data_IF_528753678649
#
_entry.id   IF_528753678649
#
_cell.length_a   1.000
_cell.length_b   1.000
_cell.length_c   1.000
_cell.angle_alpha   90.00
_cell.angle_beta   90.00
_cell.angle_gamma   90.00
#
_symmetry.space_group_name_H-M   'P 1'
#
loop_
_entity.id
_entity.type
_entity.pdbx_description
1 polymer ?
#
# COMPACT_ATOMS: atom_id res chain seq x y z
N UNK A 1 -0.48 -3.72 31.58
CA UNK A 1 -1.32 -4.52 30.56
C UNK A 1 -1.83 -3.52 29.17
N UNK A 2 -1.76 -2.43 29.00
CA UNK A 2 -1.70 -1.53 28.10
C UNK A 2 -0.91 -1.42 26.99
N UNK A 3 0.55 -1.64 27.27
CA UNK A 3 1.48 -1.65 26.20
C UNK A 3 1.99 -2.42 25.76
N UNK A 4 1.24 -3.82 26.05
CA UNK A 4 1.84 -5.18 25.40
C UNK A 4 0.55 -5.55 24.23
N UNK A 5 -0.80 -4.45 24.50
CA UNK A 5 -1.29 -4.69 23.36
C UNK A 5 -1.43 -3.50 22.39
N UNK A 6 -0.65 -2.49 22.44
CA UNK A 6 -0.58 -1.74 21.58
C UNK A 6 0.60 -1.73 20.74
N UNK A 7 1.81 -2.85 21.14
CA UNK A 7 3.01 -3.74 20.28
C UNK A 7 1.91 -4.18 19.57
N UNK A 8 0.89 -5.73 19.89
CA UNK A 8 0.70 -6.70 19.55
C UNK A 8 0.13 -5.61 18.11
N UNK A 9 -0.62 -4.28 18.04
CA UNK A 9 -1.59 -4.07 17.08
C UNK A 9 -0.43 -3.16 15.89
N UNK A 10 0.59 -2.23 16.91
CA UNK A 10 1.74 -1.96 15.91
C UNK A 10 2.19 -3.28 14.94
N UNK A 11 2.25 -4.28 15.69
CA UNK A 11 3.27 -5.32 14.80
C UNK A 11 2.24 -5.97 13.44
N UNK A 12 0.84 -5.86 14.06
CA UNK A 12 -0.10 -6.53 12.95
C UNK A 12 0.10 -5.74 11.75
N UNK A 13 -0.27 -4.33 12.02
CA UNK A 13 -0.50 -3.24 10.99
C UNK A 13 0.76 -2.94 10.15
N UNK A 14 1.98 -3.32 10.76
CA UNK A 14 3.56 -3.27 10.43
C UNK A 14 3.59 -4.81 9.28
N UNK A 15 3.23 -5.79 9.67
CA UNK A 15 3.21 -6.95 9.07
C UNK A 15 2.16 -7.18 7.63
N UNK A 16 1.04 -6.47 8.09
CA UNK A 16 -0.36 -6.46 6.79
C UNK A 16 0.36 -5.27 5.78
N UNK A 17 1.13 -4.25 5.98
CA UNK A 17 1.47 -3.30 5.12
C UNK A 17 2.36 -3.58 3.91
N UNK A 18 3.42 -4.85 4.71
CA UNK A 18 4.36 -5.69 3.79
C UNK A 18 3.64 -6.26 3.14
N UNK A 19 2.61 -7.66 3.36
CA UNK A 19 2.04 -8.22 2.81
C UNK A 19 1.20 -7.78 2.02
N UNK A 20 0.49 -6.56 1.72
CA UNK A 20 0.04 -5.86 1.07
C UNK A 20 0.33 -5.45 -0.48
N UNK A 21 1.82 -5.12 -0.02
CA UNK A 21 2.87 -4.63 -1.13
C UNK A 21 3.35 -5.89 -1.91
N UNK A 22 3.75 -6.86 -1.30
CA UNK A 22 4.28 -8.15 -1.87
C UNK A 22 3.03 -9.02 -3.27
N UNK A 23 1.93 -8.65 -2.02
CA UNK A 23 0.77 -9.33 -3.26
C UNK A 23 0.43 -8.32 -4.50
N UNK A 24 0.91 -6.80 -3.85
CA UNK A 24 0.64 -5.61 -5.13
C UNK A 24 1.73 -6.18 -6.30
N UNK A 25 2.92 -6.37 -5.57
CA UNK A 25 4.14 -6.71 -6.87
C UNK A 25 4.24 -7.72 -7.33
N UNK A 26 3.64 -8.68 -6.94
CA UNK A 26 3.50 -9.94 -7.38
C UNK A 26 2.37 -10.06 -8.67
N UNK A 27 1.80 -9.74 -8.68
CA UNK A 27 0.37 -9.26 -9.96
C UNK A 27 0.90 -8.18 -11.09
N UNK A 28 2.52 -8.02 -11.14
CA UNK A 28 2.64 -6.45 -11.92
C UNK A 28 3.86 -7.14 -12.79
N UNK A 29 4.45 -6.59 -13.75
CA UNK A 29 5.48 -7.00 -14.73
C UNK A 29 6.51 -6.07 -14.29
N UNK A 30 6.05 -4.76 -14.03
CA UNK A 30 7.05 -3.54 -13.66
C UNK A 30 5.98 -2.96 -12.50
N UNK A 31 6.59 -2.09 -12.00
CA UNK A 31 6.34 -1.32 -11.38
C UNK A 31 7.21 -0.16 -11.13
N UNK A 32 6.62 1.48 -11.46
CA UNK A 32 8.01 2.16 -11.32
C UNK A 32 7.24 3.90 -10.88
N UNK A 33 7.36 4.56 -9.88
CA UNK A 33 8.59 3.98 -9.44
C UNK A 33 8.62 2.82 -8.36
N UNK A 34 9.60 2.10 -7.79
CA UNK A 34 9.55 1.12 -6.97
C UNK A 34 8.88 1.35 -5.64
N UNK A 35 7.65 0.36 -5.25
CA UNK A 35 7.01 0.43 -3.98
C UNK A 35 7.75 -0.46 -3.21
N UNK A 36 8.78 0.68 -1.76
CA UNK A 36 9.03 -0.25 -0.76
C UNK A 36 8.26 0.29 -0.15
N UNK A 37 8.37 -1.87 0.41
CA UNK A 37 7.76 -2.55 1.98
C UNK A 37 7.91 -1.60 2.87
N UNK A 38 8.76 -0.69 3.11
CA UNK A 38 8.88 -0.03 4.36
C UNK A 38 8.75 1.36 4.32
N UNK A 39 8.33 2.50 3.30
CA UNK A 39 8.45 3.53 3.00
C UNK A 39 6.54 3.58 2.51
N UNK A 40 6.18 4.85 3.24
CA UNK A 40 4.87 4.80 2.69
C UNK A 40 4.68 6.42 1.91
N UNK A 41 5.76 7.12 1.78
CA UNK A 41 5.66 8.26 1.47
C UNK A 41 4.94 8.59 0.00
N UNK A 42 5.64 7.64 -1.00
CA UNK A 42 5.57 7.54 -2.56
C UNK A 42 3.80 6.44 -2.86
N UNK A 43 3.42 6.24 -1.91
CA UNK A 43 2.07 5.26 -1.80
C UNK A 43 0.80 5.92 -1.96
N UNK A 44 -0.65 5.39 -2.60
CA UNK A 44 -1.35 5.92 -2.13
C UNK A 44 -1.72 6.92 -3.52
N UNK A 45 -2.90 8.03 -3.57
CA UNK A 45 -2.50 8.85 -4.71
C UNK A 45 -1.95 9.25 -5.43
N UNK A 46 -0.25 9.37 -5.10
CA UNK A 46 0.45 10.03 -5.35
C UNK A 46 1.48 8.82 -6.42
N UNK A 47 0.83 7.82 -6.76
CA UNK A 47 1.37 6.52 -7.16
C UNK A 47 0.63 6.06 -7.98
N UNK A 48 0.84 5.56 -9.84
CA UNK A 48 -0.36 5.41 -10.46
C UNK A 48 -1.00 4.05 -10.04
N UNK A 49 -0.19 2.93 -9.81
CA UNK A 49 -0.51 2.04 -9.82
C UNK A 49 -1.54 1.94 -8.18
N UNK A 50 -0.87 2.41 -7.12
CA UNK A 50 -1.51 2.51 -5.75
C UNK A 50 -3.16 3.69 -5.87
N UNK A 51 -2.87 4.55 -6.53
CA UNK A 51 -3.71 5.45 -7.11
C UNK A 51 -4.54 4.65 -7.67
N UNK A 52 -4.69 4.51 -8.69
CA UNK A 52 -5.84 3.43 -9.55
C UNK A 52 -6.65 2.73 -8.74
N UNK A 53 -5.60 1.44 -7.71
CA UNK A 53 -6.33 0.82 -6.78
C UNK A 53 -7.57 1.38 -5.76
N UNK A 54 -6.63 2.84 -5.30
CA UNK A 54 -7.91 3.33 -4.52
C UNK A 54 -8.88 4.15 -5.27
N UNK A 55 -8.97 4.51 -6.71
CA UNK A 55 -9.72 5.26 -7.40
C UNK A 55 -11.22 5.08 -6.97
N UNK A 56 -12.02 5.83 -6.75
CA UNK A 56 -13.16 5.66 -6.71
C UNK A 56 -14.16 4.76 -7.87
N UNK A 57 -15.13 3.99 -7.86
CA UNK A 57 -15.85 3.35 -9.20
C UNK A 57 -16.67 4.55 -9.98
N UNK A 58 -16.83 5.38 -9.50
CA UNK A 58 -17.31 6.69 -10.42
C UNK A 58 -16.20 7.37 -10.92
N UNK A 59 -14.81 7.26 -10.79
CA UNK A 59 -13.60 7.89 -11.65
C UNK A 59 -13.36 6.97 -12.15
N UNK A 60 -12.49 7.43 -13.17
CA UNK A 60 -11.65 6.54 -14.47
C UNK A 60 -10.51 7.56 -14.04
N UNK A 61 -9.02 6.64 -13.33
CA UNK A 61 -8.22 7.18 -12.94
C UNK A 61 -7.55 7.24 -14.28
N UNK A 62 -7.62 6.37 -15.54
CA UNK A 62 -7.00 6.83 -17.25
C UNK A 62 -7.31 8.10 -17.52
N UNK A 63 -8.52 8.78 -17.21
CA UNK A 63 -8.74 10.42 -17.78
C UNK A 63 -8.60 11.22 -16.77
N UNK A 64 -7.72 11.32 -16.10
CA UNK A 64 -6.94 12.39 -15.27
C UNK A 64 -5.62 12.83 -15.73
#
# INVERSE_FOLDING_TARGET
LQAGADSARGDDTATLKTEVIHWVVANRDRIEPPLSPRDKQARGLGHDLTGGLLCPVDYDWGDS
#
